data_IF_013972332869
#
_entry.id   IF_013972332869
#
_cell.length_a   1.000
_cell.length_b   1.000
_cell.length_c   1.000
_cell.angle_alpha   90.00
_cell.angle_beta   90.00
_cell.angle_gamma   90.00
#
_symmetry.space_group_name_H-M   'P 1'
#
loop_
_entity.id
_entity.type
_entity.pdbx_description
1 polymer ?
#
# COMPACT_ATOMS: atom_id res chain seq x y z
N UNK A 1 -43.23 -32.09 74.70
CA UNK A 1 -43.97 -32.34 73.66
C UNK A 1 -43.13 -33.40 72.97
N UNK A 2 -44.02 -34.08 72.19
CA UNK A 2 -43.00 -35.18 71.09
C UNK A 2 -42.93 -34.97 69.62
N UNK A 3 -41.92 -35.37 69.28
CA UNK A 3 -40.92 -34.81 68.05
C UNK A 3 -41.68 -35.59 66.97
N UNK A 4 -43.25 -36.41 67.25
CA UNK A 4 -43.59 -36.25 66.26
C UNK A 4 -44.57 -35.18 66.04
N UNK A 5 -44.91 -33.84 66.88
CA UNK A 5 -45.27 -32.93 67.36
C UNK A 5 -45.20 -32.04 66.30
N UNK A 6 -43.37 -31.07 66.49
CA UNK A 6 -42.16 -31.06 65.88
C UNK A 6 -42.52 -30.76 64.19
N UNK A 7 -42.50 -32.41 63.95
CA UNK A 7 -42.45 -32.75 62.88
C UNK A 7 -43.34 -32.29 62.14
N UNK A 8 -44.59 -32.37 62.77
CA UNK A 8 -45.89 -31.97 62.12
C UNK A 8 -45.86 -30.16 61.54
N UNK A 9 -45.37 -29.87 62.58
CA UNK A 9 -45.84 -28.19 62.43
C UNK A 9 -44.82 -27.96 61.66
N UNK A 10 -43.11 -28.24 61.33
CA UNK A 10 -42.13 -28.37 60.11
C UNK A 10 -42.64 -28.29 58.70
N UNK A 11 -43.46 -29.57 58.93
CA UNK A 11 -44.25 -29.51 57.51
C UNK A 11 -45.45 -28.35 57.45
N UNK A 12 -46.38 -28.32 58.44
CA UNK A 12 -47.34 -26.59 57.92
C UNK A 12 -46.37 -25.64 57.69
N UNK A 13 -45.47 -25.49 58.29
CA UNK A 13 -44.48 -24.07 57.92
C UNK A 13 -43.72 -24.05 56.60
N UNK A 14 -43.44 -25.22 56.13
CA UNK A 14 -42.86 -25.38 54.87
C UNK A 14 -43.66 -25.12 54.19
N UNK A 15 -45.11 -25.33 53.96
CA UNK A 15 -46.29 -25.61 52.96
C UNK A 15 -47.31 -24.15 52.68
N UNK A 16 -46.52 -23.09 53.47
CA UNK A 16 -47.06 -21.95 53.48
C UNK A 16 -45.69 -21.07 52.91
N UNK A 17 -46.40 -20.94 51.40
CA UNK A 17 -45.07 -19.52 50.69
C UNK A 17 -44.57 -18.21 51.41
N UNK A 18 -43.82 -18.38 51.81
CA UNK A 18 -43.00 -17.11 52.22
C UNK A 18 -43.25 -16.01 50.97
N UNK A 19 -43.93 -14.45 52.09
CA UNK A 19 -43.88 -13.07 50.89
C UNK A 19 -42.95 -12.48 51.86
N UNK A 20 -42.39 -11.75 50.57
CA UNK A 20 -41.74 -10.29 50.66
C UNK A 20 -42.53 -9.27 51.50
N UNK A 21 -42.02 -8.83 52.60
CA UNK A 21 -42.13 -7.50 53.22
C UNK A 21 -43.08 -6.49 52.46
N UNK A 22 -42.15 -6.02 51.31
CA UNK A 22 -42.08 -5.16 50.40
C UNK A 22 -43.04 -5.28 49.00
N UNK A 23 -43.68 -6.79 49.19
CA UNK A 23 -44.52 -7.18 48.03
C UNK A 23 -43.98 -7.26 46.51
N UNK A 24 -45.05 -6.03 46.15
CA UNK A 24 -44.78 -5.39 44.54
C UNK A 24 -43.85 -4.50 44.51
N UNK A 25 -43.61 -3.54 45.69
CA UNK A 25 -42.53 -2.31 45.94
C UNK A 25 -40.88 -3.21 45.59
N UNK A 26 -40.57 -4.83 45.78
CA UNK A 26 -39.25 -5.14 46.20
C UNK A 26 -39.13 -5.27 44.63
N UNK A 27 -38.11 -4.66 44.47
CA UNK A 27 -37.46 -4.57 42.81
C UNK A 27 -37.14 -5.83 42.21
N UNK A 28 -38.47 -6.15 41.42
CA UNK A 28 -38.52 -7.39 40.90
C UNK A 28 -37.49 -7.63 38.99
N UNK A 29 -37.84 -6.06 38.17
CA UNK A 29 -37.39 -5.57 36.90
C UNK A 29 -35.69 -5.39 37.23
N UNK A 30 -34.91 -6.73 36.42
CA UNK A 30 -33.23 -6.18 36.38
C UNK A 30 -33.88 -5.94 34.65
N UNK A 31 -32.89 -4.85 34.40
CA UNK A 31 -33.24 -4.63 32.56
C UNK A 31 -32.30 -5.87 32.23
N UNK A 32 -32.56 -6.14 30.89
CA UNK A 32 -32.23 -7.05 30.55
C UNK A 32 -30.90 -7.06 29.68
N UNK A 33 -29.44 -7.44 30.21
CA UNK A 33 -28.21 -7.33 29.56
C UNK A 33 -28.35 -6.52 27.91
N UNK A 34 -27.74 -5.83 27.94
CA UNK A 34 -27.83 -5.40 26.18
C UNK A 34 -26.68 -5.79 26.05
N UNK A 35 -26.79 -6.46 24.50
CA UNK A 35 -25.98 -7.58 23.65
C UNK A 35 -25.54 -6.13 22.61
N UNK A 36 -23.84 -5.72 22.96
CA UNK A 36 -23.58 -5.32 21.89
C UNK A 36 -23.27 -5.79 20.75
N UNK A 37 -23.62 -5.67 19.28
CA UNK A 37 -22.87 -6.48 18.30
C UNK A 37 -21.14 -5.90 18.32
N UNK A 38 -20.80 -7.49 18.00
CA UNK A 38 -19.60 -7.27 17.33
C UNK A 38 -18.93 -6.49 15.97
N UNK A 39 -18.27 -5.60 16.50
CA UNK A 39 -18.12 -5.11 14.83
C UNK A 39 -16.92 -5.38 14.46
N UNK A 40 -16.18 -5.99 13.16
CA UNK A 40 -15.10 -6.49 12.04
C UNK A 40 -15.30 -5.45 11.86
N UNK A 41 -14.17 -4.74 11.80
CA UNK A 41 -13.68 -3.56 11.09
C UNK A 41 -12.22 -5.00 10.56
N UNK A 42 -12.21 -4.78 9.01
CA UNK A 42 -11.58 -5.63 8.30
C UNK A 42 -9.73 -4.80 8.57
N UNK A 43 -8.95 -6.28 8.11
CA UNK A 43 -7.66 -5.96 8.32
C UNK A 43 -6.73 -5.42 7.22
N UNK A 44 -6.74 -3.69 7.98
CA UNK A 44 -5.71 -2.88 6.93
C UNK A 44 -4.29 -3.64 5.86
N UNK A 45 -4.34 -3.75 5.00
CA UNK A 45 -3.37 -4.76 4.17
C UNK A 45 -1.98 -4.09 4.85
N UNK A 46 -1.35 -4.91 4.76
CA UNK A 46 0.26 -4.38 5.21
C UNK A 46 0.89 -3.64 4.02
N UNK A 47 0.98 -2.09 4.85
CA UNK A 47 1.18 -1.04 3.36
C UNK A 47 2.77 -1.39 3.10
N UNK A 48 3.58 -2.36 3.09
CA UNK A 48 4.51 -2.35 2.59
C UNK A 48 4.62 -3.52 1.53
N UNK A 49 3.81 -4.45 1.81
CA UNK A 49 3.31 -5.65 0.39
C UNK A 49 2.55 -4.66 -0.33
N UNK A 50 1.48 -3.76 -0.14
CA UNK A 50 0.72 -2.89 -1.08
C UNK A 50 1.82 -2.23 -2.07
N UNK A 51 3.41 -1.28 -1.81
CA UNK A 51 3.92 -0.62 -2.24
C UNK A 51 5.40 -1.48 -2.90
N UNK A 52 5.18 -2.32 -2.38
CA UNK A 52 6.53 -3.34 -3.06
C UNK A 52 6.59 -3.32 -4.92
N UNK A 53 5.65 -3.30 -5.46
CA UNK A 53 5.31 -3.94 -6.65
C UNK A 53 5.54 -2.31 -7.21
N UNK A 54 5.02 -1.10 -6.67
CA UNK A 54 5.97 0.44 -7.04
C UNK A 54 6.71 0.28 -7.47
N UNK A 55 7.81 -0.03 -6.47
CA UNK A 55 9.33 0.59 -6.25
C UNK A 55 9.99 -0.12 -7.23
N UNK A 56 9.59 -1.78 -6.96
CA UNK A 56 10.17 -2.99 -8.43
C UNK A 56 9.87 -1.45 -9.85
N UNK A 57 8.34 -1.06 -10.44
CA UNK A 57 8.41 -0.75 -11.57
C UNK A 57 9.52 0.57 -11.43
N UNK A 58 9.53 1.32 -10.52
CA UNK A 58 10.26 2.54 -10.33
C UNK A 58 11.79 2.22 -11.03
N UNK A 59 12.19 0.98 -10.32
CA UNK A 59 13.45 0.50 -10.39
C UNK A 59 13.93 0.30 -11.55
N UNK A 60 12.45 -0.82 -12.34
CA UNK A 60 12.79 -1.14 -13.78
C UNK A 60 13.09 -0.53 -14.92
N UNK A 61 12.15 0.84 -14.86
CA UNK A 61 12.39 2.15 -15.15
C UNK A 61 13.91 2.77 -15.45
N UNK A 62 14.58 3.28 -14.30
CA UNK A 62 15.29 3.60 -14.04
C UNK A 62 16.69 2.92 -15.02
N UNK A 63 16.36 1.19 -13.97
CA UNK A 63 17.81 0.31 -15.31
C UNK A 63 17.34 0.59 -16.68
N UNK A 64 15.82 0.74 -17.35
CA UNK A 64 15.90 1.02 -18.55
C UNK A 64 16.55 2.38 -19.36
N UNK A 65 16.42 3.13 -18.55
CA UNK A 65 17.09 4.53 -18.86
C UNK A 65 18.85 4.78 -19.08
N UNK A 66 19.00 3.79 -17.53
CA UNK A 66 20.48 3.40 -17.43
C UNK A 66 21.08 2.78 -18.76
N UNK A 67 20.15 1.88 -19.37
CA UNK A 67 20.34 1.14 -20.62
C UNK A 67 20.53 2.01 -21.81
N UNK A 68 19.61 2.65 -22.18
CA UNK A 68 19.19 3.40 -23.26
C UNK A 68 20.54 4.59 -22.83
N UNK A 69 20.69 5.19 -22.08
CA UNK A 69 22.05 5.88 -22.23
C UNK A 69 23.14 5.47 -22.29
N UNK A 70 23.44 4.54 -21.82
CA UNK A 70 24.70 3.46 -22.49
C UNK A 70 25.11 3.18 -23.54
N UNK A 71 23.98 3.31 -24.54
CA UNK A 71 23.54 2.41 -25.83
C UNK A 71 23.95 3.67 -26.83
N UNK A 72 23.67 4.83 -26.54
CA UNK A 72 24.53 6.25 -26.71
C UNK A 72 25.58 6.42 -26.57
N UNK A 73 26.37 6.05 -25.63
CA UNK A 73 27.79 6.43 -25.34
C UNK A 73 28.62 4.67 -26.27
N UNK A 74 28.30 3.96 -26.35
CA UNK A 74 29.16 2.92 -26.86
C UNK A 74 28.83 2.83 -28.44
N UNK A 75 27.31 3.46 -28.73
CA UNK A 75 27.44 3.97 -30.54
C UNK A 75 28.34 5.21 -30.92
N UNK A 76 28.35 5.63 -30.10
CA UNK A 76 29.64 7.25 -29.95
C UNK A 76 30.88 6.80 -30.07
N UNK A 77 31.42 5.78 -29.34
CA UNK A 77 32.81 5.39 -29.41
C UNK A 77 32.91 4.28 -30.58
N UNK A 78 31.91 3.60 -30.43
CA UNK A 78 32.11 2.56 -32.60
C UNK A 78 32.13 3.45 -33.21
N UNK A 79 31.82 4.49 -33.22
CA UNK A 79 31.30 5.60 -34.65
C UNK A 79 33.06 6.40 -34.48
N UNK A 80 33.52 6.53 -33.63
CA UNK A 80 35.00 7.10 -33.36
C UNK A 80 35.91 6.53 -33.99
N UNK A 81 35.85 5.20 -33.22
CA UNK A 81 36.60 3.63 -33.36
C UNK A 81 36.74 3.63 -34.85
N UNK A 82 35.37 3.00 -35.36
CA UNK A 82 35.74 2.52 -36.71
C UNK A 82 34.84 3.10 -37.80
N UNK A 83 34.62 4.31 -38.02
CA UNK A 83 33.71 4.86 -38.67
C UNK A 83 34.89 6.21 -38.81
N UNK A 84 35.26 7.02 -38.01
CA UNK A 84 36.41 7.95 -37.74
C UNK A 84 37.65 7.90 -38.17
N UNK A 85 37.91 6.94 -37.67
CA UNK A 85 39.66 6.47 -37.80
C UNK A 85 39.83 5.91 -38.91
N UNK A 86 38.94 5.22 -40.16
CA UNK A 86 39.00 4.66 -41.22
C UNK A 86 38.64 5.38 -42.31
N UNK A 87 38.39 6.90 -41.90
CA UNK A 87 37.86 7.81 -43.17
C UNK A 87 39.57 8.48 -43.96
N UNK A 88 39.34 8.46 -45.15
CA UNK A 88 40.58 8.90 -45.71
C UNK A 88 40.91 10.15 -45.29
N UNK A 89 42.51 10.33 -45.57
CA UNK A 89 43.03 11.58 -44.56
C UNK A 89 42.59 12.86 -46.21
N UNK A 90 41.52 13.55 -45.71
CA UNK A 90 41.01 14.64 -46.50
C UNK A 90 39.40 15.37 -45.63
N UNK A 91 39.04 13.82 -45.54
CA UNK A 91 37.48 14.61 -45.11
C UNK A 91 37.31 15.26 -43.50
N UNK A 92 38.99 14.97 -42.84
CA UNK A 92 38.63 15.88 -41.63
C UNK A 92 39.88 16.54 -41.39
N UNK A 93 39.30 18.32 -41.62
CA UNK A 93 40.38 19.18 -41.30
C UNK A 93 40.58 20.11 -40.10
N UNK A 94 41.95 19.19 -40.36
CA UNK A 94 42.62 20.62 -39.28
C UNK A 94 42.67 20.33 -37.44
N UNK A 95 41.08 20.53 -37.41
CA UNK A 95 40.64 20.69 -35.62
C UNK A 95 39.50 19.54 -35.13
N UNK A 96 39.70 18.65 -35.66
CA UNK A 96 39.10 17.50 -35.36
C UNK A 96 37.43 17.97 -36.23
N UNK A 97 36.94 18.83 -36.28
CA UNK A 97 35.95 19.09 -36.68
C UNK A 97 35.38 18.02 -38.16
N UNK A 98 34.57 17.56 -38.46
CA UNK A 98 34.14 16.60 -39.64
C UNK A 98 33.33 18.03 -40.70
N UNK A 99 33.91 18.07 -41.63
CA UNK A 99 32.99 18.50 -42.49
C UNK A 99 32.04 18.31 -43.21
N UNK A 100 30.77 18.07 -42.35
CA UNK A 100 29.62 17.39 -43.08
C UNK A 100 29.42 18.39 -43.82
N UNK A 101 29.15 18.47 -45.48
CA UNK A 101 28.67 19.31 -46.37
C UNK A 101 26.80 19.12 -46.15
N UNK A 102 26.33 19.60 -44.80
CA UNK A 102 25.09 19.61 -44.44
C UNK A 102 24.76 20.05 -45.70
N UNK A 103 23.35 20.03 -46.44
CA UNK A 103 22.55 20.74 -47.13
C UNK A 103 22.18 22.06 -46.76
N UNK A 104 23.04 23.07 -46.79
CA UNK A 104 21.25 24.24 -47.00
C UNK A 104 20.86 24.77 -45.84
N UNK A 105 21.79 25.22 -44.72
CA UNK A 105 21.63 26.39 -44.14
C UNK A 105 21.00 27.75 -45.03
N UNK A 106 19.93 27.74 -45.58
CA UNK A 106 19.34 29.12 -45.96
C UNK A 106 19.22 30.26 -45.14
N UNK A 107 20.32 30.98 -46.01
CA UNK A 107 20.44 32.53 -45.21
C UNK A 107 19.50 32.97 -45.37
N UNK A 108 18.72 33.23 -44.39
CA UNK A 108 17.48 34.24 -44.05
C UNK A 108 17.90 35.44 -43.80
N UNK A 109 18.23 35.61 -44.83
CA UNK A 109 18.86 37.22 -44.63
C UNK A 109 18.67 38.11 -46.28
N UNK A 110 17.81 38.57 -46.30
CA UNK A 110 17.52 39.84 -47.03
C UNK A 110 16.15 39.98 -47.77
N UNK A 111 15.43 41.14 -47.37
CA UNK A 111 14.98 41.79 -47.93
C UNK A 111 14.49 43.03 -47.36
N UNK A 112 14.62 44.17 -47.33
CA UNK A 112 14.14 45.63 -47.05
C UNK A 112 12.74 45.80 -47.07
#
# INVERSE_FOLDING_TARGET
MSDNQLKNIDDILNNIPLRNKFGDNYPRERLSKVEVPLYKIENIADSKKMFEPWYKECDEIIAACEVHDQLGRNFEQWYNEKYISTKPPGMVQGNGEISVLSPSKKHGEMLK
#
